data_IF_294412845505
#
_entry.id   IF_294412845505
#
_cell.length_a   1.000
_cell.length_b   1.000
_cell.length_c   1.000
_cell.angle_alpha   90.00
_cell.angle_beta   90.00
_cell.angle_gamma   90.00
#
_symmetry.space_group_name_H-M   'P 1'
#
loop_
_entity.id
_entity.type
_entity.pdbx_description
1 polymer ?
#
# COMPACT_ATOMS: atom_id res chain seq x y z
N UNK A 1 17.52 -0.43 -6.01
CA UNK A 1 16.23 0.01 -6.13
C UNK A 1 15.24 -1.09 -5.23
N UNK A 2 13.81 -0.87 -4.64
CA UNK A 2 13.10 -1.53 -4.09
C UNK A 2 11.77 -1.71 -4.84
N UNK A 3 11.61 -3.09 -4.94
CA UNK A 3 10.16 -3.51 -5.61
C UNK A 3 8.85 -2.95 -4.76
N UNK A 4 8.27 -3.08 -5.28
CA UNK A 4 6.40 -2.79 -4.32
C UNK A 4 5.71 -2.93 -5.13
N UNK A 5 5.04 -3.78 -4.59
CA UNK A 5 3.01 -4.21 -5.34
C UNK A 5 2.41 -3.68 -4.40
N UNK A 6 1.46 -2.74 -5.31
CA UNK A 6 0.38 -2.26 -4.80
C UNK A 6 -0.79 -2.65 -4.90
N UNK A 7 -1.72 -2.73 -3.61
CA UNK A 7 -2.94 -3.50 -3.62
C UNK A 7 -3.93 -2.28 -3.74
N UNK A 8 -5.12 -2.18 -4.18
CA UNK A 8 -6.07 -1.20 -4.09
C UNK A 8 -7.16 -2.24 -5.01
N UNK A 9 -8.20 -1.98 -4.62
CA UNK A 9 -9.37 -2.72 -5.35
C UNK A 9 -10.08 -1.32 -6.45
N UNK A 10 -9.95 -0.11 -6.56
CA UNK A 10 -10.10 0.86 -7.29
C UNK A 10 -9.07 0.97 -8.56
N UNK A 11 -9.43 0.76 -9.50
CA UNK A 11 -8.26 0.66 -10.65
C UNK A 11 -7.75 2.27 -11.40
N UNK A 12 -8.69 3.01 -10.64
CA UNK A 12 -7.69 4.37 -10.89
C UNK A 12 -7.08 4.91 -9.99
N UNK A 13 -7.37 4.21 -8.32
CA UNK A 13 -6.59 4.86 -7.87
C UNK A 13 -5.14 3.64 -7.77
N UNK A 14 -5.09 2.33 -7.71
CA UNK A 14 -4.17 1.63 -8.34
C UNK A 14 -2.71 2.42 -9.03
N UNK A 15 -3.72 3.06 -10.47
CA UNK A 15 -2.69 3.69 -11.54
C UNK A 15 -2.36 5.04 -10.57
N UNK A 16 -2.77 5.53 -9.83
CA UNK A 16 -2.18 6.40 -9.56
C UNK A 16 -1.06 6.65 -8.45
N UNK A 17 -1.31 5.45 -7.20
CA UNK A 17 -0.41 5.21 -6.69
C UNK A 17 0.42 4.59 -7.41
N UNK A 18 0.44 4.00 -8.68
CA UNK A 18 1.57 2.91 -9.32
C UNK A 18 2.43 4.07 -9.73
N UNK A 19 1.91 5.34 -10.61
CA UNK A 19 2.65 6.11 -11.32
C UNK A 19 3.40 7.38 -10.19
N UNK A 20 2.80 7.38 -8.90
CA UNK A 20 3.38 7.92 -7.90
C UNK A 20 5.04 7.23 -7.24
N UNK A 21 4.56 6.14 -7.10
CA UNK A 21 5.67 5.35 -6.88
C UNK A 21 7.13 5.43 -7.38
N UNK A 22 6.44 4.89 -9.07
CA UNK A 22 7.54 5.21 -9.65
C UNK A 22 8.14 6.14 -10.32
N UNK A 23 7.33 7.14 -9.79
CA UNK A 23 7.98 8.73 -10.09
C UNK A 23 9.41 8.76 -8.85
N UNK A 24 8.90 7.81 -7.64
CA UNK A 24 10.61 7.96 -6.77
C UNK A 24 11.96 7.15 -7.30
N UNK A 25 13.15 7.40 -7.65
CA UNK A 25 14.01 6.54 -8.05
C UNK A 25 14.14 5.40 -7.60
N UNK A 26 13.89 5.74 -6.22
CA UNK A 26 14.10 4.61 -5.24
C UNK A 26 13.49 3.28 -5.26
N UNK A 27 12.27 3.15 -5.92
CA UNK A 27 10.77 2.30 -5.62
C UNK A 27 10.53 2.12 -7.54
N UNK A 28 9.98 0.28 -7.48
CA UNK A 28 9.82 0.18 -8.97
C UNK A 28 8.26 -0.49 -8.48
N UNK A 29 7.49 -0.04 -9.00
CA UNK A 29 5.93 -1.21 -8.95
C UNK A 29 6.09 -1.92 -10.01
N UNK A 30 6.30 -3.54 -9.50
CA UNK A 30 6.92 -4.43 -10.38
C UNK A 30 5.41 -4.84 -10.11
N UNK A 31 4.19 -5.30 -9.82
CA UNK A 31 2.71 -6.05 -10.06
C UNK A 31 2.33 -4.99 -9.27
N UNK A 32 0.83 -4.70 -9.70
CA UNK A 32 -0.70 -4.37 -8.75
C UNK A 32 -1.41 -5.74 -8.34
N UNK A 33 -2.27 -5.50 -7.21
CA UNK A 33 -3.27 -6.82 -6.84
C UNK A 33 -4.63 -6.09 -6.77
N UNK A 34 -5.78 -6.93 -6.82
CA UNK A 34 -7.20 -6.02 -6.69
C UNK A 34 -7.66 -5.98 -5.40
N UNK A 35 -7.19 -7.34 -4.88
CA UNK A 35 -7.95 -7.69 -3.26
C UNK A 35 -6.60 -8.38 -2.62
N UNK A 36 -7.22 -8.92 -1.31
CA UNK A 36 -5.94 -10.08 -0.82
C UNK A 36 -5.63 -11.23 -1.24
N UNK A 37 -6.48 -11.77 -1.86
CA UNK A 37 -6.24 -13.40 -2.64
C UNK A 37 -5.36 -13.25 -3.99
N UNK A 38 -5.54 -12.52 -4.51
CA UNK A 38 -4.82 -11.99 -6.09
C UNK A 38 -3.01 -11.01 -5.34
N UNK A 39 -3.26 -10.43 -4.01
CA UNK A 39 -2.13 -9.59 -3.43
C UNK A 39 -0.90 -11.38 -3.30
N UNK A 40 -2.02 -12.30 -2.56
CA UNK A 40 -1.21 -13.16 -2.18
C UNK A 40 -0.40 -14.33 -3.25
N UNK A 41 -0.75 -13.88 -4.48
CA UNK A 41 -0.72 -14.97 -5.49
C UNK A 41 0.49 -14.14 -6.04
N UNK A 42 0.23 -12.78 -6.14
CA UNK A 42 1.81 -11.68 -6.75
C UNK A 42 2.94 -11.69 -5.40
N UNK A 43 2.85 -11.75 -3.98
CA UNK A 43 3.53 -12.20 -3.32
C UNK A 43 4.63 -13.17 -3.90
N UNK A 44 3.91 -13.94 -3.85
CA UNK A 44 4.28 -15.62 -3.84
C UNK A 44 5.36 -15.59 -5.57
N UNK A 45 4.95 -14.65 -6.67
CA UNK A 45 5.43 -15.30 -7.98
C UNK A 45 6.40 -13.81 -7.55
N UNK A 46 6.22 -12.74 -7.52
CA UNK A 46 7.21 -11.63 -7.64
C UNK A 46 8.02 -11.50 -6.60
N UNK A 47 7.69 -11.84 -5.28
CA UNK A 47 8.52 -11.40 -4.10
C UNK A 47 8.99 -9.99 -3.90
N UNK A 48 7.95 -9.19 -4.18
CA UNK A 48 8.03 -7.74 -3.90
C UNK A 48 8.89 -7.48 -2.31
N UNK A 49 9.64 -6.25 -2.32
CA UNK A 49 10.22 -6.18 -1.02
C UNK A 49 9.23 -5.00 -0.11
N UNK A 50 7.80 -4.56 -0.70
CA UNK A 50 7.53 -3.94 0.08
C UNK A 50 6.10 -3.75 -0.92
N UNK A 51 4.77 -4.05 0.19
CA UNK A 51 3.72 -3.70 -0.09
C UNK A 51 2.55 -2.79 0.39
N UNK A 52 2.19 -2.20 -0.76
CA UNK A 52 0.89 -0.80 0.21
C UNK A 52 -0.08 -1.19 -0.14
N UNK A 53 -1.44 -1.53 0.84
CA UNK A 53 -2.60 -2.14 0.95
C UNK A 53 -3.32 -1.08 1.11
N UNK A 54 -4.25 -1.59 0.88
CA UNK A 54 -5.91 -0.36 0.98
C UNK A 54 -6.60 -0.95 1.97
N UNK A 55 -7.20 -0.27 2.99
CA UNK A 55 -7.84 -1.13 3.85
C UNK A 55 -9.40 -1.64 3.11
N UNK A 56 -9.64 -0.56 2.41
CA UNK A 56 -11.40 -1.50 1.76
C UNK A 56 -11.15 -2.01 0.86
N UNK A 57 -10.79 -3.27 0.84
CA UNK A 57 -10.86 -4.54 -0.40
C UNK A 57 -12.11 -5.09 0.21
N UNK A 58 -12.69 -5.88 -1.45
CA UNK A 58 -14.12 -6.65 -1.30
C UNK A 58 -12.98 -8.08 -0.74
N UNK A 59 -13.62 -9.40 -0.11
CA UNK A 59 -13.48 -10.61 0.25
C UNK A 59 -12.51 -10.42 1.83
N UNK A 60 -11.60 -9.85 1.85
CA UNK A 60 -10.81 -9.40 2.62
C UNK A 60 -10.46 -8.71 3.01
N UNK A 61 -10.77 -7.32 4.32
CA UNK A 61 -10.50 -6.03 4.06
C UNK A 61 -8.81 -5.87 4.59
N UNK A 62 -8.03 -4.82 4.26
CA UNK A 62 -7.05 -4.86 4.55
C UNK A 62 -6.26 -5.13 5.74
N UNK A 63 -7.05 -4.61 6.54
CA UNK A 63 -6.82 -5.23 8.50
C UNK A 63 -6.22 -6.40 8.59
N UNK A 64 -7.41 -6.92 8.34
CA UNK A 64 -7.20 -8.76 8.13
C UNK A 64 -6.22 -8.97 7.53
N UNK A 65 -6.18 -8.63 6.04
CA UNK A 65 -4.81 -9.10 5.21
C UNK A 65 -3.55 -8.89 5.64
N UNK A 66 -3.48 -7.54 6.05
CA UNK A 66 -1.84 -7.23 7.25
C UNK A 66 -1.60 -8.31 8.38
N UNK A 67 -2.40 -8.56 8.88
CA UNK A 67 -2.54 -9.64 10.71
C UNK A 67 -1.64 -10.56 9.82
N UNK A 68 -3.16 -11.12 8.67
CA UNK A 68 -2.35 -12.83 7.95
C UNK A 68 -1.11 -12.24 7.21
N UNK A 69 -0.46 -11.49 6.94
CA UNK A 69 0.83 -11.01 6.30
C UNK A 69 2.26 -11.43 7.20
N UNK A 70 1.82 -10.39 8.37
CA UNK A 70 2.57 -10.18 9.43
C UNK A 70 2.88 -11.84 10.11
N UNK A 71 1.94 -12.67 10.03
CA UNK A 71 2.06 -13.89 10.46
C UNK A 71 2.61 -14.68 9.53
N UNK A 72 2.28 -15.11 8.61
CA UNK A 72 2.66 -15.67 7.31
C UNK A 72 3.83 -15.60 6.33
N UNK A 73 4.16 -14.14 6.14
CA UNK A 73 4.82 -14.01 5.22
C UNK A 73 5.56 -12.27 5.74
N UNK A 74 6.36 -12.12 6.82
CA UNK A 74 6.63 -10.89 7.11
C UNK A 74 7.17 -9.85 6.11
N UNK A 75 6.83 -8.44 5.68
CA UNK A 75 7.56 -7.90 4.90
C UNK A 75 6.58 -6.39 5.20
N UNK A 76 7.85 -5.32 4.84
CA UNK A 76 7.44 -4.31 5.23
C UNK A 76 5.92 -3.76 4.41
N UNK A 77 4.92 -3.28 5.20
CA UNK A 77 3.68 -2.70 4.45
C UNK A 77 3.23 -1.72 5.22
N UNK A 78 2.70 -0.65 4.19
CA UNK A 78 2.78 0.64 4.28
C UNK A 78 0.71 0.83 3.88
N UNK A 79 0.18 1.32 4.42
CA UNK A 79 -1.46 1.09 5.04
C UNK A 79 -1.60 2.95 3.91
N UNK A 80 -2.18 2.56 2.68
CA UNK A 80 -2.93 3.73 1.52
C UNK A 80 -4.46 3.79 2.05
N UNK A 81 -5.31 4.61 2.81
CA UNK A 81 -6.55 4.81 3.20
C UNK A 81 -7.16 5.86 3.04
N UNK A 82 -8.68 5.67 2.26
CA UNK A 82 -9.00 7.32 2.91
C UNK A 82 -9.92 7.18 4.43
N UNK A 83 -10.13 6.25 4.93
CA UNK A 83 -10.70 6.15 6.39
C UNK A 83 -9.73 6.83 7.20
N UNK A 84 -10.54 7.14 8.23
CA UNK A 84 -9.50 7.64 9.56
C UNK A 84 -9.04 6.13 10.27
N UNK A 85 -8.21 5.60 9.78
CA UNK A 85 -7.90 4.42 10.45
C UNK A 85 -7.21 4.46 11.88
N UNK A 86 -7.94 4.14 13.13
CA UNK A 86 -6.95 4.39 14.49
C UNK A 86 -5.44 3.85 14.37
N UNK A 87 -5.28 5.12 14.18
CA UNK A 87 -3.20 5.06 13.53
C UNK A 87 -2.61 3.91 14.62
N UNK A 88 -2.65 3.66 15.90
CA UNK A 88 -2.45 2.50 16.40
C UNK A 88 -2.02 1.44 16.24
N UNK A 89 -3.18 0.97 15.87
CA UNK A 89 -4.21 -0.59 15.53
C UNK A 89 -3.50 -1.09 14.36
N UNK A 90 -3.10 -0.36 12.87
CA UNK A 90 -2.44 -0.78 11.82
C UNK A 90 -0.96 -0.58 12.11
N UNK A 91 -0.49 0.23 13.41
CA UNK A 91 1.56 -0.16 13.56
C UNK A 91 1.13 -1.48 14.25
N UNK A 92 0.35 -2.00 15.48
CA UNK A 92 0.36 -2.73 16.21
C UNK A 92 0.45 -3.62 15.46
N UNK A 93 -0.54 -4.23 14.24
CA UNK A 93 -0.31 -5.00 13.67
C UNK A 93 0.75 -5.80 12.48
N UNK A 94 1.44 -3.93 12.65
CA UNK A 94 2.55 -4.53 11.88
C UNK A 94 3.14 -3.63 10.90
N UNK A 95 2.43 -2.77 10.58
CA UNK A 95 2.00 -1.62 8.96
C UNK A 95 3.76 -0.86 9.87
N UNK A 96 4.28 -0.11 8.46
CA UNK A 96 5.50 0.27 8.85
C UNK A 96 5.26 1.91 8.38
N UNK A 97 3.94 2.40 7.83
CA UNK A 97 3.92 3.41 7.59
C UNK A 97 1.80 3.68 7.00
N UNK A 98 1.67 4.87 7.52
CA UNK A 98 0.09 5.19 6.80
C UNK A 98 -0.36 6.59 6.34
N UNK A 99 -0.37 6.21 4.99
CA UNK A 99 -0.40 7.09 3.89
C UNK A 99 -2.39 7.70 3.44
N UNK A 100 -2.79 8.76 4.26
CA UNK A 100 -4.00 9.07 3.80
C UNK A 100 -4.46 9.30 2.53
N UNK A 101 -5.29 8.95 1.98
CA UNK A 101 -5.89 8.87 0.01
C UNK A 101 -6.28 10.64 0.08
N UNK A 102 -6.33 11.27 -0.82
CA UNK A 102 -6.57 12.48 -1.32
C UNK A 102 -7.94 12.62 -0.56
N UNK A 103 -8.19 13.62 -0.07
CA UNK A 103 -9.95 14.19 -0.01
C UNK A 103 -10.32 15.05 -0.86
N UNK A 104 -11.44 15.38 -1.10
CA UNK A 104 -12.46 15.94 -1.46
C UNK A 104 -11.34 17.49 -1.72
N UNK A 105 -11.25 17.92 -3.28
CA UNK A 105 -10.62 18.70 -3.34
C UNK A 105 -9.08 19.16 -3.12
N UNK A 106 -8.39 18.44 -2.58
CA UNK A 106 -6.68 18.02 -2.11
C UNK A 106 -6.15 17.67 -3.43
N UNK A 107 -4.84 18.15 -4.05
CA UNK A 107 -4.53 18.23 -4.87
C UNK A 107 -3.29 17.23 -5.05
N UNK A 108 -3.76 16.58 -6.09
CA UNK A 108 -3.16 14.95 -6.42
C UNK A 108 -1.17 15.47 -6.00
N UNK A 109 -0.61 16.50 -5.71
CA UNK A 109 1.04 17.48 -5.70
C UNK A 109 0.78 17.12 -4.05
N UNK A 110 0.00 17.11 -3.54
CA UNK A 110 -0.38 17.20 -1.85
C UNK A 110 -0.05 15.59 -1.73
N UNK A 111 -0.81 14.99 -2.64
CA UNK A 111 -1.02 13.44 -2.06
C UNK A 111 0.54 12.83 -2.27
N UNK A 112 1.05 13.09 -3.73
CA UNK A 112 2.25 12.36 -4.33
C UNK A 112 3.02 12.97 -2.92
N UNK A 113 3.21 14.31 -2.66
CA UNK A 113 4.57 14.61 -1.61
C UNK A 113 4.52 13.38 -0.36
N UNK A 114 2.89 13.28 0.31
CA UNK A 114 3.11 12.42 1.30
C UNK A 114 3.26 10.84 1.14
N UNK A 115 3.08 10.19 -0.06
CA UNK A 115 4.02 9.34 -0.77
C UNK A 115 4.93 8.93 -0.79
N UNK A 116 5.87 9.93 -1.49
CA UNK A 116 7.29 10.45 -1.61
C UNK A 116 7.80 10.70 0.10
N UNK A 117 7.28 10.90 1.09
CA UNK A 117 7.93 11.32 2.08
C UNK A 117 8.07 10.39 3.19
N UNK A 118 6.44 9.24 2.78
CA UNK A 118 6.73 8.36 3.69
C UNK A 118 7.37 7.20 3.54
N UNK A 119 7.47 7.19 2.30
CA UNK A 119 8.35 5.96 1.29
C UNK A 119 9.90 6.19 1.38
N UNK A 120 10.33 7.22 1.87
CA UNK A 120 11.60 7.62 1.38
C UNK A 120 12.26 8.05 3.17
N UNK A 121 11.23 7.83 4.35
CA UNK A 121 11.39 7.41 5.49
C UNK A 121 11.20 6.21 6.15
N UNK A 122 11.03 5.22 5.29
CA UNK A 122 10.50 3.50 6.10
C UNK A 122 12.21 3.28 6.85
#
# INVERSE_FOLDING_TARGET
MYTVLVIDDSASMRRIIKDMINSIDEFEVICVATDAYDAREKIKEYEPDLVTIDINMPKMDGVTFLRNLMRLHPMPAVVISGESVRGNDIFDDGAVGFIPKPEAGESMDSFQSRVKDTLLNL
#
